data_IF_449092777365
#
_entry.id   IF_449092777365
#
_cell.length_a   1.000
_cell.length_b   1.000
_cell.length_c   1.000
_cell.angle_alpha   90.00
_cell.angle_beta   90.00
_cell.angle_gamma   90.00
#
_symmetry.space_group_name_H-M   'P 1'
#
loop_
_entity.id
_entity.type
_entity.pdbx_description
1 polymer ?
#
# COMPACT_ATOMS: atom_id res chain seq x y z
N UNK A 1 -14.58 23.63 28.74
CA UNK A 1 -13.20 23.89 28.66
C UNK A 1 -12.34 23.17 30.25
N UNK A 2 -12.52 22.17 30.32
CA UNK A 2 -11.92 21.43 31.88
C UNK A 2 -10.23 20.65 31.12
N UNK A 3 -10.24 20.30 30.20
CA UNK A 3 -8.80 19.91 29.44
C UNK A 3 -7.41 21.10 29.13
N UNK A 4 -8.29 21.75 28.26
CA UNK A 4 -7.02 23.21 27.91
C UNK A 4 -6.48 22.52 26.65
N UNK A 5 -6.87 21.29 26.06
CA UNK A 5 -6.17 21.23 25.09
C UNK A 5 -6.76 21.83 23.58
N UNK A 6 -5.76 22.56 23.27
CA UNK A 6 -6.00 23.08 22.04
C UNK A 6 -6.85 22.12 20.85
N UNK A 7 -7.68 22.53 19.69
CA UNK A 7 -8.11 21.55 18.91
C UNK A 7 -6.97 21.33 18.02
N UNK A 8 -6.79 20.13 17.83
CA UNK A 8 -5.62 19.54 16.99
C UNK A 8 -5.74 19.45 15.71
N UNK A 9 -5.48 20.55 14.99
CA UNK A 9 -5.69 20.57 13.33
C UNK A 9 -4.62 19.80 12.36
N UNK A 10 -5.14 18.49 12.70
CA UNK A 10 -4.52 17.64 11.62
C UNK A 10 -4.50 18.32 9.48
N UNK A 11 -3.76 18.40 9.38
CA UNK A 11 -3.85 18.54 7.95
C UNK A 11 -4.58 17.08 7.36
N UNK A 12 -5.64 17.33 6.55
CA UNK A 12 -6.04 16.60 5.64
C UNK A 12 -5.57 15.10 5.03
N UNK A 13 -4.21 15.98 4.52
CA UNK A 13 -2.85 15.13 4.10
C UNK A 13 -2.43 14.08 4.90
N UNK A 14 -1.62 14.45 5.71
CA UNK A 14 -1.27 13.52 7.02
C UNK A 14 -1.74 12.57 7.47
N UNK A 15 -3.85 13.03 7.79
CA UNK A 15 -4.71 12.05 8.22
C UNK A 15 -4.87 11.01 7.44
N UNK A 16 -4.83 11.62 5.75
CA UNK A 16 -5.47 10.46 4.40
C UNK A 16 -3.90 9.58 4.27
N UNK A 17 -3.03 10.33 4.74
CA UNK A 17 -1.49 9.27 4.20
C UNK A 17 -1.18 8.62 4.97
N UNK A 18 -1.84 8.68 6.51
CA UNK A 18 -1.41 7.74 8.07
C UNK A 18 -2.42 6.53 8.01
N UNK A 19 -3.62 6.84 7.53
CA UNK A 19 -4.90 6.25 7.71
C UNK A 19 -4.89 5.12 6.44
N UNK A 20 -4.57 5.35 4.84
CA UNK A 20 -4.45 5.04 3.80
C UNK A 20 -2.77 3.75 3.35
N UNK A 21 -1.87 4.76 4.86
CA UNK A 21 -0.51 3.76 4.83
C UNK A 21 -0.53 2.42 5.60
N UNK A 22 -1.13 2.80 6.51
CA UNK A 22 -1.40 2.02 8.12
C UNK A 22 -2.34 1.00 6.88
N UNK A 23 -3.50 1.07 6.34
CA UNK A 23 -4.05 -0.08 6.10
C UNK A 23 -3.91 -0.93 4.78
N UNK A 24 -2.92 -0.31 4.45
CA UNK A 24 -2.32 -1.14 2.73
C UNK A 24 -0.94 -1.69 3.10
N UNK A 25 -0.07 -0.95 4.78
CA UNK A 25 0.92 -1.96 4.99
C UNK A 25 0.43 -2.91 5.91
N UNK A 26 -1.10 -3.06 6.03
CA UNK A 26 -1.06 -4.63 6.47
C UNK A 26 -1.43 -5.25 5.29
N UNK A 27 -2.11 -5.12 4.33
CA UNK A 27 -2.35 -5.71 3.22
C UNK A 27 -0.86 -5.93 2.41
N UNK A 28 0.18 -5.24 2.61
CA UNK A 28 1.91 -5.52 2.04
C UNK A 28 2.19 -7.01 3.11
N UNK A 29 1.62 -6.43 4.06
CA UNK A 29 2.58 -7.61 4.90
C UNK A 29 1.75 -9.05 5.01
N UNK A 30 0.57 -9.18 4.07
CA UNK A 30 -0.01 -10.15 3.95
C UNK A 30 0.52 -10.90 2.86
N UNK A 31 0.41 -10.15 1.69
CA UNK A 31 0.81 -10.42 0.76
C UNK A 31 2.39 -10.70 0.63
N UNK A 32 3.93 -10.34 1.78
CA UNK A 32 4.70 -10.96 1.86
C UNK A 32 4.70 -12.13 2.30
N UNK A 33 3.87 -12.20 3.41
CA UNK A 33 3.84 -13.20 4.28
C UNK A 33 3.21 -14.84 3.33
N UNK A 34 2.53 -14.53 2.19
CA UNK A 34 2.07 -15.47 1.09
C UNK A 34 3.04 -15.98 0.18
N UNK A 35 3.65 -14.89 -0.23
CA UNK A 35 5.15 -14.66 -0.50
C UNK A 35 6.13 -15.82 0.09
N UNK A 36 6.28 -15.64 1.03
CA UNK A 36 7.12 -16.35 1.98
C UNK A 36 6.61 -17.86 2.19
N UNK A 37 5.53 -17.94 2.17
CA UNK A 37 4.79 -19.58 1.90
C UNK A 37 4.58 -19.95 0.82
N UNK A 38 4.84 -19.69 -0.03
CA UNK A 38 4.98 -19.87 -1.44
C UNK A 38 6.50 -20.78 -1.58
N UNK A 39 7.35 -20.22 -1.18
CA UNK A 39 8.30 -20.67 -1.34
C UNK A 39 8.80 -22.42 -0.59
N UNK A 40 9.34 -23.21 -1.54
CA UNK A 40 9.25 -24.60 -1.34
C UNK A 40 10.32 -24.76 0.00
N UNK A 41 9.70 -25.74 0.83
CA UNK A 41 10.50 -26.12 2.18
C UNK A 41 11.41 -26.82 1.64
N UNK A 42 11.55 -27.57 0.55
CA UNK A 42 12.63 -28.05 0.03
C UNK A 42 14.18 -27.79 -0.25
N UNK A 43 13.53 -26.32 -0.80
CA UNK A 43 14.59 -25.50 -1.15
C UNK A 43 15.73 -25.14 0.06
N UNK A 44 14.37 -24.64 1.44
CA UNK A 44 15.36 -24.56 2.47
C UNK A 44 15.75 -25.23 3.46
N UNK A 45 15.74 -26.47 3.05
CA UNK A 45 16.04 -27.75 4.06
C UNK A 45 17.53 -28.41 3.02
N UNK A 46 17.33 -28.47 1.81
CA UNK A 46 18.55 -28.55 0.87
C UNK A 46 19.37 -27.74 1.45
N UNK A 47 19.44 -26.70 1.41
CA UNK A 47 20.28 -25.87 1.75
C UNK A 47 20.98 -25.65 2.80
N UNK A 48 20.33 -25.77 4.00
CA UNK A 48 20.17 -26.32 5.70
C UNK A 48 21.46 -27.37 5.69
N UNK A 49 21.00 -28.52 4.71
CA UNK A 49 21.53 -29.69 4.88
C UNK A 49 23.44 -29.94 3.79
N UNK A 50 23.23 -28.81 3.26
CA UNK A 50 24.41 -28.53 2.62
C UNK A 50 25.44 -27.77 3.20
N UNK A 51 24.99 -27.02 4.45
CA UNK A 51 25.89 -26.37 5.66
C UNK A 51 25.62 -24.95 5.41
N UNK A 52 24.36 -24.26 4.60
CA UNK A 52 24.29 -23.05 4.63
C UNK A 52 23.75 -22.31 6.36
N UNK A 53 24.49 -21.16 6.45
CA UNK A 53 23.78 -20.43 7.78
C UNK A 53 22.43 -20.11 7.29
N UNK A 54 21.40 -20.13 8.29
CA UNK A 54 20.05 -19.58 7.82
C UNK A 54 19.81 -18.27 7.17
N UNK A 55 20.72 -17.03 7.59
CA UNK A 55 20.99 -16.08 6.99
C UNK A 55 21.34 -15.81 5.33
N UNK A 56 22.34 -16.60 5.17
CA UNK A 56 22.62 -17.12 3.52
C UNK A 56 21.47 -17.53 2.97
N UNK A 57 20.51 -18.66 3.70
CA UNK A 57 19.19 -19.37 3.37
C UNK A 57 18.70 -18.00 2.86
N UNK A 58 18.06 -16.98 3.82
CA UNK A 58 17.09 -16.43 3.87
C UNK A 58 18.11 -15.07 2.41
N UNK A 59 18.66 -14.92 2.70
CA UNK A 59 19.13 -13.81 1.61
C UNK A 59 19.13 -14.12 0.38
N UNK A 60 19.64 -15.65 0.05
CA UNK A 60 20.00 -16.13 -1.21
C UNK A 60 18.92 -16.76 -2.53
N UNK A 61 17.86 -17.09 -0.68
CA UNK A 61 16.73 -18.57 -1.91
C UNK A 61 15.82 -18.14 -1.22
N UNK A 62 15.50 -17.65 0.16
CA UNK A 62 13.63 -17.64 0.49
C UNK A 62 13.81 -16.07 0.40
N UNK A 63 14.71 -15.29 0.45
CA UNK A 63 14.26 -13.61 -0.35
C UNK A 63 13.96 -13.13 -1.82
N UNK A 64 14.94 -13.90 -2.54
CA UNK A 64 14.67 -13.14 -3.92
C UNK A 64 13.32 -14.29 -4.81
N UNK A 65 13.59 -15.58 -3.89
CA UNK A 65 12.12 -16.49 -4.51
C UNK A 65 10.71 -15.95 -3.74
N UNK A 66 10.81 -15.67 -2.67
CA UNK A 66 9.57 -14.66 -1.63
C UNK A 66 9.09 -13.67 -2.72
N UNK A 67 9.92 -12.74 -2.96
CA UNK A 67 9.93 -11.88 -3.91
C UNK A 67 9.24 -11.76 -5.08
N UNK A 68 9.65 -12.61 -6.24
CA UNK A 68 9.33 -13.19 -7.68
C UNK A 68 7.24 -13.61 -7.12
N UNK A 69 7.12 -14.58 -5.84
CA UNK A 69 6.18 -14.78 -5.75
C UNK A 69 5.17 -13.43 -5.52
N UNK A 70 5.70 -12.58 -3.98
CA UNK A 70 4.82 -11.62 -4.32
C UNK A 70 4.91 -10.26 -5.20
N UNK A 71 5.15 -10.28 -5.78
CA UNK A 71 5.32 -9.55 -7.49
C UNK A 71 4.05 -9.51 -7.77
N UNK A 72 3.25 -10.62 -8.08
CA UNK A 72 1.82 -10.56 -8.92
C UNK A 72 0.76 -9.98 -7.38
N UNK A 73 1.13 -10.05 -6.21
CA UNK A 73 -0.14 -9.52 -4.85
C UNK A 73 0.20 -8.03 -5.09
N UNK A 74 1.68 -7.87 -4.96
CA UNK A 74 1.86 -6.38 -5.20
C UNK A 74 1.31 -5.51 -6.17
N UNK A 75 1.41 -6.02 -7.37
CA UNK A 75 0.74 -5.18 -8.31
C UNK A 75 -0.28 -4.94 -8.18
N UNK A 76 -1.28 -6.13 -7.84
CA UNK A 76 -2.89 -5.80 -7.20
C UNK A 76 -2.97 -5.02 -6.18
N UNK A 77 -2.64 -4.86 -4.91
CA UNK A 77 -2.88 -4.14 -4.17
C UNK A 77 -2.31 -2.56 -4.13
N UNK A 78 -1.21 -2.37 -5.26
CA UNK A 78 -0.85 -1.02 -6.00
C UNK A 78 -2.23 -0.45 -6.87
N UNK A 79 -2.55 -1.28 -7.39
CA UNK A 79 -3.55 -0.94 -8.16
C UNK A 79 -4.85 -0.48 -7.53
N UNK A 80 -5.30 -1.26 -6.80
CA UNK A 80 -6.15 -0.55 -5.62
C UNK A 80 -5.84 0.13 -4.61
N UNK A 81 -4.45 0.59 -4.38
CA UNK A 81 -4.42 1.49 -3.84
C UNK A 81 -4.55 3.06 -4.29
N UNK A 82 -4.03 2.97 -5.59
CA UNK A 82 -3.94 4.08 -6.50
C UNK A 82 -6.04 4.10 -6.87
N UNK A 83 -6.62 3.11 -6.69
CA UNK A 83 -8.03 3.67 -7.29
C UNK A 83 -8.80 4.66 -5.51
N UNK A 84 -8.46 3.45 -4.51
CA UNK A 84 -8.65 4.36 -2.83
C UNK A 84 -7.92 5.99 -2.89
N UNK A 85 -6.58 6.04 -3.33
CA UNK A 85 -6.20 7.83 -3.40
C UNK A 85 -7.33 8.77 -3.66
N UNK A 86 -8.41 8.54 -4.34
CA UNK A 86 -9.12 9.38 -5.31
C UNK A 86 -10.28 9.32 -4.04
N UNK A 87 -10.37 8.93 -2.61
CA UNK A 87 -11.15 9.06 -1.77
C UNK A 87 -10.66 9.75 -0.70
N UNK A 88 -9.56 9.99 -0.90
CA UNK A 88 -8.81 11.01 -0.30
C UNK A 88 -9.17 12.39 -0.31
N UNK A 89 -9.77 12.77 -1.98
CA UNK A 89 -9.94 13.87 -2.33
C UNK A 89 -11.73 14.77 -1.55
N UNK A 90 -12.27 13.34 -0.83
CA UNK A 90 -13.28 13.76 -0.31
C UNK A 90 -13.06 14.62 1.10
N UNK A 91 -12.30 14.44 1.48
CA UNK A 91 -11.50 14.92 2.87
C UNK A 91 -10.99 16.38 2.93
N UNK A 92 -11.19 16.96 1.54
CA UNK A 92 -10.34 18.22 1.18
C UNK A 92 -9.33 18.48 0.37
N UNK A 93 -8.42 17.29 0.44
CA UNK A 93 -7.41 17.80 -0.53
C UNK A 93 -7.67 17.46 -1.86
N UNK A 94 -6.63 18.63 -2.58
CA UNK A 94 -6.40 19.12 -4.00
C UNK A 94 -5.79 18.08 -4.92
N UNK A 95 -6.48 16.54 -4.75
CA UNK A 95 -6.16 15.33 -5.32
C UNK A 95 -6.93 15.36 -7.42
N UNK A 96 -6.63 14.25 -7.77
CA UNK A 96 -7.26 14.68 -9.39
C UNK A 96 -8.77 14.66 -9.38
N UNK A 97 -9.43 13.88 -8.44
CA UNK A 97 -10.77 14.33 -8.67
C UNK A 97 -11.18 15.61 -8.02
N UNK A 98 -10.65 16.29 -6.64
CA UNK A 98 -10.66 17.20 -6.38
C UNK A 98 -10.84 18.35 -8.06
N UNK A 99 -9.58 18.19 -8.26
CA UNK A 99 -9.31 19.36 -9.66
C UNK A 99 -10.29 18.89 -10.95
N UNK A 100 -10.56 17.69 -11.35
CA UNK A 100 -11.97 17.32 -12.02
C UNK A 100 -12.94 17.83 -11.26
N UNK A 101 -13.93 18.00 -9.91
CA UNK A 101 -14.57 18.62 -9.91
C UNK A 101 -14.70 19.65 -10.15
N UNK A 102 -13.15 20.75 -9.90
CA UNK A 102 -13.61 22.33 -9.94
C UNK A 102 -14.01 22.86 -11.26
N UNK A 103 -12.44 21.49 -11.98
CA UNK A 103 -13.07 21.80 -13.69
C UNK A 103 -14.05 21.78 -14.39
N UNK A 104 -15.09 20.48 -14.07
CA UNK A 104 -16.42 20.37 -14.48
C UNK A 104 -17.25 21.50 -13.88
N UNK A 105 -17.42 22.09 -12.27
CA UNK A 105 -18.07 22.87 -12.17
C UNK A 105 -17.86 24.24 -12.62
N UNK A 106 -16.44 24.63 -13.25
CA UNK A 106 -16.35 25.69 -13.84
C UNK A 106 -16.73 25.80 -15.45
N UNK A 107 -16.40 24.60 -16.04
CA UNK A 107 -16.92 24.84 -17.37
C UNK A 107 -17.97 23.93 -17.79
N UNK A 108 -19.30 23.51 -16.28
CA UNK A 108 -20.57 22.76 -16.51
C UNK A 108 -20.56 21.70 -17.15
N UNK A 109 -19.35 21.07 -17.75
CA UNK A 109 -19.23 20.19 -18.52
C UNK A 109 -18.73 18.76 -17.23
N UNK A 110 -19.51 18.27 -16.52
CA UNK A 110 -18.63 17.20 -15.58
C UNK A 110 -18.83 15.85 -16.29
N UNK A 111 -19.16 15.43 -17.78
CA UNK A 111 -19.31 14.08 -18.02
C UNK A 111 -17.59 14.00 -18.63
N UNK A 112 -17.22 15.57 -19.33
CA UNK A 112 -15.84 15.58 -19.47
C UNK A 112 -14.70 15.53 -18.79
N UNK A 113 -14.83 15.86 -17.57
CA UNK A 113 -14.01 15.52 -16.33
C UNK A 113 -13.91 14.33 -15.78
N UNK A 114 -14.81 13.84 -15.29
CA UNK A 114 -15.52 13.05 -14.40
C UNK A 114 -14.97 11.21 -15.10
N UNK A 115 -15.12 11.37 -16.51
CA UNK A 115 -15.52 10.13 -17.24
C UNK A 115 -14.29 10.04 -18.20
#
# INVERSE_FOLDING_TARGET
DALGWDYIDISPFVAGTLTIGFIFGAYMTETFRGGILAVSSGEIEAALAFGMPRWKVFLRITFPLMVRHALPGFGNNWMVLAKTTALVSVIGLHDMVYNAGVAGGSTRQPFTFFL
#
